data_IF_118948881565
#
_entry.id   IF_118948881565
#
_cell.length_a   1.000
_cell.length_b   1.000
_cell.length_c   1.000
_cell.angle_alpha   90.00
_cell.angle_beta   90.00
_cell.angle_gamma   90.00
#
_symmetry.space_group_name_H-M   'P 1'
#
loop_
_entity.id
_entity.type
_entity.pdbx_description
1 polymer ?
#
# COMPACT_ATOMS: atom_id res chain seq x y z
N UNK A 1 -21.10 -4.24 8.99
CA UNK A 1 -19.56 -3.30 9.50
C UNK A 1 -19.06 -2.79 8.54
N UNK A 2 -19.25 -1.70 7.83
CA UNK A 2 -18.39 -1.66 6.94
C UNK A 2 -16.99 -1.04 7.67
N UNK A 3 -15.91 -2.20 7.45
CA UNK A 3 -14.18 -1.57 8.12
C UNK A 3 -13.71 -0.52 7.04
N UNK A 4 -13.20 0.49 8.36
CA UNK A 4 -12.27 1.40 7.56
C UNK A 4 -11.15 0.91 6.43
N UNK A 5 -11.38 1.63 5.52
CA UNK A 5 -10.39 1.38 4.51
C UNK A 5 -9.28 0.28 4.90
N UNK A 6 -9.27 -0.97 4.38
CA UNK A 6 -8.21 -2.20 4.68
C UNK A 6 -7.62 -2.40 3.45
N UNK A 7 -6.15 -1.86 3.60
CA UNK A 7 -5.06 -2.86 2.25
C UNK A 7 -5.59 -4.22 1.88
N UNK A 8 -4.62 -4.15 0.46
CA UNK A 8 -4.49 -5.36 0.37
C UNK A 8 -3.06 -6.24 0.86
N UNK A 9 -3.18 -7.67 1.19
CA UNK A 9 -2.41 -8.16 1.61
C UNK A 9 -1.76 -8.89 0.54
N UNK A 10 -0.24 -9.52 1.60
CA UNK A 10 0.27 -10.14 0.19
C UNK A 10 -0.54 -11.12 -0.09
N UNK A 11 -0.44 -12.10 0.68
CA UNK A 11 -1.82 -13.17 0.36
C UNK A 11 -2.67 -13.12 -0.79
N UNK A 12 -3.29 -11.86 -0.62
CA UNK A 12 -4.50 -11.79 -1.14
C UNK A 12 -4.05 -11.25 -3.05
N UNK A 13 -2.80 -10.71 -2.98
CA UNK A 13 -2.31 -9.93 -3.97
C UNK A 13 -2.01 -11.82 -4.51
N UNK A 14 -1.64 -12.60 -4.20
CA UNK A 14 -0.81 -13.96 -4.66
C UNK A 14 -2.24 -14.26 -5.39
N UNK A 15 -3.33 -14.46 -4.96
CA UNK A 15 -4.45 -14.85 -5.17
C UNK A 15 -5.03 -14.38 -6.23
N UNK A 16 -5.17 -13.02 -6.13
CA UNK A 16 -5.09 -12.36 -7.66
C UNK A 16 -4.28 -12.53 -8.78
N UNK A 17 -3.25 -12.32 -8.34
CA UNK A 17 -2.40 -12.85 -9.66
C UNK A 17 -2.91 -14.25 -9.92
N UNK A 18 -3.24 -15.35 -9.38
CA UNK A 18 -3.36 -16.30 -9.67
C UNK A 18 -4.57 -16.75 -10.18
N UNK A 19 -5.82 -16.10 -9.85
CA UNK A 19 -6.41 -16.10 -10.90
C UNK A 19 -7.12 -15.13 -11.67
N UNK A 20 -6.14 -14.13 -11.68
CA UNK A 20 -5.91 -13.51 -12.95
C UNK A 20 -5.35 -13.97 -14.11
N UNK A 21 -4.50 -15.05 -14.07
CA UNK A 21 -3.81 -16.15 -14.83
C UNK A 21 -4.66 -16.69 -15.22
N UNK A 22 -5.44 -17.45 -14.51
CA UNK A 22 -6.35 -18.43 -14.60
C UNK A 22 -7.40 -17.66 -15.35
N UNK A 23 -7.66 -16.19 -15.72
CA UNK A 23 -8.46 -15.78 -16.70
C UNK A 23 -10.15 -15.17 -15.55
N UNK A 24 -9.63 -15.15 -14.87
CA UNK A 24 -11.19 -14.60 -13.91
C UNK A 24 -11.15 -13.58 -14.10
N UNK A 25 -13.03 -12.93 -14.28
CA UNK A 25 -13.35 -11.29 -14.26
C UNK A 25 -13.04 -10.82 -12.86
N UNK A 26 -12.82 -9.84 -13.37
CA UNK A 26 -12.69 -8.74 -11.59
C UNK A 26 -13.58 -8.78 -10.76
N UNK A 27 -15.03 -9.05 -11.24
CA UNK A 27 -15.61 -9.18 -10.05
C UNK A 27 -15.85 -10.51 -9.96
N UNK A 28 -15.64 -11.66 -10.44
CA UNK A 28 -15.42 -12.98 -9.76
C UNK A 28 -14.63 -13.24 -8.11
N UNK A 29 -13.14 -12.17 -9.22
CA UNK A 29 -11.98 -12.22 -7.63
C UNK A 29 -12.38 -11.32 -6.58
N UNK A 30 -12.93 -10.32 -7.36
CA UNK A 30 -13.42 -9.48 -6.16
C UNK A 30 -14.31 -10.27 -5.21
N UNK A 31 -15.35 -10.38 -5.34
CA UNK A 31 -16.15 -11.57 -4.92
C UNK A 31 -14.94 -12.60 -3.81
N UNK A 32 -14.12 -13.91 -4.50
CA UNK A 32 -13.28 -14.69 -4.11
C UNK A 32 -12.69 -13.77 -3.09
N UNK A 33 -12.04 -13.18 -3.24
CA UNK A 33 -11.25 -12.07 -1.89
C UNK A 33 -11.84 -11.11 -0.86
N UNK A 34 -13.37 -11.00 -0.90
CA UNK A 34 -14.48 -10.18 -0.05
C UNK A 34 -13.80 -8.49 -0.48
N UNK A 35 -13.07 -8.58 -1.29
CA UNK A 35 -12.78 -7.05 -1.59
C UNK A 35 -14.28 -6.54 -2.63
N UNK A 36 -14.07 -5.10 -2.64
CA UNK A 36 -14.89 -4.19 -4.22
C UNK A 36 -13.84 -4.38 -5.31
N UNK A 37 -15.03 -4.53 -6.37
CA UNK A 37 -14.39 -4.48 -7.54
C UNK A 37 -13.50 -3.55 -7.88
N UNK A 38 -14.03 -2.25 -7.35
CA UNK A 38 -12.86 -1.08 -8.01
C UNK A 38 -11.77 -1.39 -6.89
N UNK A 39 -11.23 -2.13 -6.02
CA UNK A 39 -10.67 -2.63 -5.25
C UNK A 39 -9.21 -2.86 -6.10
N UNK A 40 -9.92 -4.17 -6.24
CA UNK A 40 -8.96 -5.26 -7.39
C UNK A 40 -8.86 -4.55 -8.92
N UNK A 41 -9.60 -3.85 -9.55
CA UNK A 41 -9.46 -2.96 -10.59
C UNK A 41 -8.13 -1.81 -10.42
N UNK A 42 -8.24 -1.03 -9.46
CA UNK A 42 -7.40 0.04 -9.11
C UNK A 42 -5.79 -0.81 -8.55
N UNK A 43 -5.70 -1.92 -7.88
CA UNK A 43 -4.92 -2.54 -8.29
C UNK A 43 -4.28 -3.21 -9.26
N UNK A 44 -5.13 -4.06 -9.93
CA UNK A 44 -4.15 -4.21 -11.38
C UNK A 44 -3.96 -3.27 -12.23
N UNK A 45 -4.51 -1.98 -12.28
CA UNK A 45 -3.92 -0.94 -13.13
C UNK A 45 -3.09 -0.42 -12.45
N UNK A 46 -2.76 -0.05 -11.06
CA UNK A 46 -1.64 0.48 -10.67
C UNK A 46 -0.55 -0.24 -11.03
N UNK A 47 -0.41 -1.73 -11.04
CA UNK A 47 1.02 -2.62 -10.79
C UNK A 47 0.88 -3.81 -11.81
N UNK A 48 -0.19 -3.66 -12.95
CA UNK A 48 0.22 -4.33 -14.06
C UNK A 48 1.36 -3.91 -15.10
N UNK A 49 1.72 -5.03 -15.47
CA UNK A 49 3.11 -4.64 -16.30
C UNK A 49 2.55 -4.33 -17.54
N UNK A 50 2.58 -3.96 -18.38
CA UNK A 50 2.48 -3.72 -20.18
C UNK A 50 3.14 -4.42 -21.16
N UNK A 51 4.62 -4.09 -20.55
CA UNK A 51 5.99 -4.78 -21.58
C UNK A 51 5.79 -6.35 -21.51
N UNK A 52 5.49 -6.61 -19.86
CA UNK A 52 5.26 -8.27 -19.33
C UNK A 52 3.94 -8.69 -20.02
N UNK A 53 3.24 -8.16 -20.26
CA UNK A 53 1.26 -8.50 -19.70
C UNK A 53 1.39 -9.48 -18.96
N UNK A 54 1.33 -8.69 -17.71
CA UNK A 54 1.37 -9.70 -16.51
C UNK A 54 1.88 -8.76 -15.42
N UNK A 55 0.42 -8.94 -14.38
CA UNK A 55 0.38 -9.06 -12.54
C UNK A 55 1.70 -9.89 -11.72
N UNK A 56 2.16 -9.22 -11.22
CA UNK A 56 3.30 -9.45 -10.29
C UNK A 56 2.95 -9.33 -8.65
N UNK A 57 2.22 -10.00 -7.98
CA UNK A 57 2.28 -9.81 -6.69
C UNK A 57 3.26 -9.68 -5.52
N UNK A 58 4.01 -10.04 -5.87
CA UNK A 58 5.62 -9.79 -4.71
C UNK A 58 5.80 -8.40 -5.40
N UNK A 59 5.92 -8.07 -6.48
CA UNK A 59 6.91 -6.59 -6.76
C UNK A 59 5.25 -5.33 -6.25
N UNK A 60 4.30 -5.84 -6.70
CA UNK A 60 3.28 -4.73 -6.65
C UNK A 60 3.05 -4.94 -4.44
N UNK A 61 3.30 -5.73 -3.93
CA UNK A 61 3.82 -5.57 -2.62
C UNK A 61 4.70 -4.66 -2.02
N UNK A 62 5.81 -5.00 -2.66
CA UNK A 62 7.66 -4.04 -2.23
C UNK A 62 7.16 -2.91 -2.95
N UNK A 63 6.36 -2.17 -3.72
CA UNK A 63 5.78 -0.99 -4.15
C UNK A 63 5.15 -0.56 -3.46
N UNK A 64 4.08 -1.27 -2.96
CA UNK A 64 2.99 -0.84 -1.91
C UNK A 64 3.87 -0.38 -0.86
N UNK A 65 4.70 -1.42 -0.05
CA UNK A 65 5.18 -0.75 1.12
C UNK A 65 6.54 0.63 1.27
N UNK A 66 6.81 0.26 -0.05
CA UNK A 66 7.65 1.98 -0.36
C UNK A 66 6.67 2.73 -0.29
N UNK A 67 5.31 2.55 -0.95
CA UNK A 67 5.02 4.24 -1.04
C UNK A 67 4.11 4.35 0.29
N UNK A 68 4.20 3.50 0.57
CA UNK A 68 3.57 3.60 2.35
C UNK A 68 4.30 4.11 3.29
N UNK A 69 5.69 3.61 2.91
CA UNK A 69 6.72 4.66 3.64
C UNK A 69 7.17 6.31 3.46
N UNK A 70 6.39 6.06 2.16
CA UNK A 70 6.95 7.64 1.62
C UNK A 70 5.24 8.63 1.67
N UNK A 71 4.26 8.07 1.86
CA UNK A 71 3.06 8.78 2.35
C UNK A 71 2.98 9.63 3.53
N UNK A 72 3.41 9.22 4.15
CA UNK A 72 3.80 9.85 5.72
C UNK A 72 5.12 10.91 5.69
N UNK A 73 4.46 11.56 6.44
CA UNK A 73 5.30 12.95 7.05
C UNK A 73 6.56 12.61 7.27
N UNK A 74 7.72 12.84 6.67
CA UNK A 74 9.04 12.64 7.10
C UNK A 74 9.35 13.60 8.27
N UNK A 75 10.03 12.84 9.17
CA UNK A 75 10.57 13.60 10.65
C UNK A 75 12.05 14.34 10.24
N UNK A 76 11.58 15.67 9.75
CA UNK A 76 12.67 16.62 10.10
C UNK A 76 13.12 17.30 11.02
N UNK A 77 12.51 16.65 12.20
CA UNK A 77 13.45 17.10 13.88
C UNK A 77 14.85 16.28 13.96
N UNK A 78 14.80 15.14 12.82
CA UNK A 78 16.13 14.41 13.10
C UNK A 78 17.25 14.71 12.15
N UNK A 79 17.09 15.82 11.11
CA UNK A 79 17.28 16.38 10.05
C UNK A 79 18.36 17.55 10.64
N UNK A 80 17.48 18.67 11.47
CA UNK A 80 18.33 19.74 11.75
C UNK A 80 18.72 19.72 13.46
N UNK A 81 19.75 19.36 13.81
CA UNK A 81 20.04 19.36 15.05
C UNK A 81 19.84 20.68 15.94
N UNK A 82 20.07 21.64 15.47
CA UNK A 82 19.52 23.00 15.91
C UNK A 82 17.76 22.74 16.09
N UNK A 83 17.34 22.73 15.73
CA UNK A 83 15.10 22.04 15.73
C UNK A 83 15.02 21.35 16.94
N UNK A 84 15.84 20.33 16.54
CA UNK A 84 15.77 19.59 17.53
C UNK A 84 16.08 19.29 19.01
N UNK A 85 17.34 20.13 19.15
CA UNK A 85 17.91 20.71 20.89
C UNK A 85 16.49 22.18 21.27
N UNK A 86 16.30 22.98 20.58
CA UNK A 86 14.78 23.70 20.59
C UNK A 86 13.90 23.01 21.52
N UNK A 87 13.15 21.96 20.30
CA UNK A 87 12.10 21.51 20.77
C UNK A 87 11.89 20.63 21.98
N UNK A 88 13.10 19.90 22.50
CA UNK A 88 13.40 18.79 23.32
C UNK A 88 13.77 19.96 24.44
N UNK A 89 14.32 21.24 24.47
CA UNK A 89 14.43 22.06 25.91
C UNK A 89 13.48 22.75 26.42
N UNK A 90 12.63 23.13 25.06
CA UNK A 90 11.19 23.42 25.26
C UNK A 90 10.35 22.14 25.90
N UNK A 91 10.19 21.07 25.73
CA UNK A 91 9.33 19.94 26.46
C UNK A 91 9.75 19.61 27.75
N UNK A 92 11.28 19.68 28.02
CA UNK A 92 11.57 19.77 29.25
C UNK A 92 11.31 20.85 29.94
N UNK A 93 11.22 21.75 29.22
CA UNK A 93 10.76 23.04 30.79
C UNK A 93 9.27 22.70 30.90
N UNK A 94 8.80 22.07 30.39
CA UNK A 94 7.02 22.25 30.42
C UNK A 94 6.48 23.52 29.74
N UNK A 95 6.85 23.78 28.99
CA UNK A 95 6.96 25.11 28.24
C UNK A 95 5.32 24.63 27.12
#
# INVERSE_FOLDING_TARGET
>A
MILSYTHLTLIERECLQEFYEKGYSIRKIAKILERSPSTISRELKRNFSKKRKHYHSWGAHVKYLVRRKDCHRKNNLLIYTDIYNYVFNKLHSFW
#
